data_IF_955532422193
#
_entry.id   IF_955532422193
#
_cell.length_a   1.000
_cell.length_b   1.000
_cell.length_c   1.000
_cell.angle_alpha   90.00
_cell.angle_beta   90.00
_cell.angle_gamma   90.00
#
_symmetry.space_group_name_H-M   'P 1'
#
loop_
_entity.id
_entity.type
_entity.pdbx_description
1 polymer ?
#
# COMPACT_ATOMS: atom_id res chain seq x y z
N UNK A 1 1.57 15.99 -0.63
CA UNK A 1 0.01 15.28 -0.71
C UNK A 1 0.44 13.74 -0.90
N UNK A 2 -0.34 12.28 -0.72
CA UNK A 2 0.41 11.41 -1.82
C UNK A 2 -0.36 11.07 -2.62
N UNK A 3 0.12 10.93 -3.89
CA UNK A 3 -0.89 10.50 -5.15
C UNK A 3 -1.73 8.94 -4.96
N UNK A 4 -2.61 8.81 -5.37
CA UNK A 4 -3.08 7.54 -5.04
C UNK A 4 -2.96 7.37 -6.79
N UNK A 5 -2.87 6.12 -7.16
CA UNK A 5 -2.46 4.76 -7.77
C UNK A 5 -4.11 4.55 -8.75
N UNK A 6 -4.22 4.42 -9.68
CA UNK A 6 -5.20 3.64 -10.46
C UNK A 6 -5.33 2.54 -9.78
N UNK A 7 -4.25 1.54 -10.02
CA UNK A 7 -3.61 0.31 -9.39
C UNK A 7 -3.90 0.17 -7.93
N UNK A 8 -3.92 0.99 -7.08
CA UNK A 8 -4.18 0.94 -5.21
C UNK A 8 -5.50 0.79 -5.23
N UNK A 9 -6.61 1.66 -5.88
CA UNK A 9 -8.07 2.09 -5.97
C UNK A 9 -8.19 0.84 -6.33
N UNK A 10 -8.21 -0.04 -7.34
CA UNK A 10 -8.31 -1.17 -7.82
C UNK A 10 -8.19 -2.21 -6.85
N UNK A 11 -7.20 -2.33 -6.33
CA UNK A 11 -6.55 -3.44 -5.26
C UNK A 11 -7.81 -2.91 -4.00
N UNK A 12 -7.86 -1.79 -3.43
CA UNK A 12 -9.18 -1.37 -2.19
C UNK A 12 -10.51 -2.27 -2.50
N UNK A 13 -10.34 -1.71 -4.37
CA UNK A 13 -12.39 -2.01 -4.22
C UNK A 13 -12.29 -3.64 -4.51
N UNK A 14 -11.15 -4.36 -4.77
CA UNK A 14 -11.03 -5.88 -4.57
C UNK A 14 -11.80 -6.42 -3.60
N UNK A 15 -11.37 -5.38 -2.24
CA UNK A 15 -11.16 -6.17 -1.00
C UNK A 15 -12.45 -5.46 -0.07
N UNK A 16 -13.67 -4.68 -1.16
CA UNK A 16 -14.78 -3.78 -0.70
C UNK A 16 -14.62 -2.90 0.29
N UNK A 17 -13.28 -1.71 0.19
CA UNK A 17 -13.03 -0.87 1.27
C UNK A 17 -12.77 0.43 0.08
N UNK A 18 -12.36 1.36 0.43
CA UNK A 18 -12.17 2.88 -0.27
C UNK A 18 -11.66 3.43 0.00
N UNK A 19 -10.42 4.14 -0.67
CA UNK A 19 -9.04 4.51 -0.31
C UNK A 19 -9.31 6.31 -0.36
N UNK A 20 -8.46 6.93 0.39
CA UNK A 20 -8.35 8.45 0.44
C UNK A 20 -6.52 8.96 1.02
N UNK A 21 -5.82 9.91 0.59
CA UNK A 21 -4.95 10.32 0.89
C UNK A 21 -5.23 10.21 2.46
N UNK A 22 -4.30 10.01 3.35
CA UNK A 22 -4.49 10.16 5.08
C UNK A 22 -4.04 11.68 5.15
N UNK A 23 -4.83 12.09 6.73
CA UNK A 23 -4.68 13.30 7.11
C UNK A 23 -3.86 13.60 7.87
N UNK A 24 -2.95 12.00 8.57
CA UNK A 24 -2.17 12.23 9.31
C UNK A 24 -0.69 12.50 8.78
N UNK A 25 0.05 13.19 9.58
CA UNK A 25 1.03 13.67 9.27
C UNK A 25 2.48 12.42 9.12
N UNK A 26 2.34 11.50 9.13
CA UNK A 26 3.13 9.73 8.46
C UNK A 26 2.32 9.20 7.81
N UNK A 27 1.12 9.31 7.50
CA UNK A 27 0.51 8.19 6.78
C UNK A 27 0.17 8.59 4.97
N UNK A 28 0.19 7.29 4.36
CA UNK A 28 -0.31 7.62 3.10
C UNK A 28 -1.49 7.64 2.88
N UNK A 29 -2.24 6.24 3.06
CA UNK A 29 -3.94 6.35 2.78
C UNK A 29 -4.59 6.25 4.24
N UNK A 30 -5.93 6.65 3.99
CA UNK A 30 -7.24 6.42 4.88
C UNK A 30 -8.05 5.07 4.57
N UNK A 31 -7.91 4.10 4.89
CA UNK A 31 -9.13 3.07 4.36
C UNK A 31 -10.39 3.44 4.93
N UNK A 32 -11.59 2.90 4.43
CA UNK A 32 -13.25 3.58 4.54
C UNK A 32 -13.77 2.09 4.35
N UNK A 33 -14.37 1.26 5.21
CA UNK A 33 -15.47 0.55 4.90
C UNK A 33 -16.91 0.66 4.90
N UNK A 34 -17.76 0.71 4.05
CA UNK A 34 -19.00 1.58 4.22
C UNK A 34 -18.97 3.21 4.33
N UNK A 35 -17.99 3.75 4.12
CA UNK A 35 -18.03 4.84 4.79
C UNK A 35 -17.30 5.04 6.11
N UNK A 36 -17.14 4.41 6.80
CA UNK A 36 -16.08 4.55 8.39
C UNK A 36 -15.04 4.26 7.65
N UNK A 37 -14.05 5.12 8.45
CA UNK A 37 -12.63 4.98 8.47
C UNK A 37 -12.40 4.00 9.41
N UNK A 38 -11.46 2.78 8.85
CA UNK A 38 -10.93 1.60 9.56
C UNK A 38 -9.95 1.29 9.70
N UNK A 39 -8.51 2.26 8.58
CA UNK A 39 -7.36 2.30 9.08
C UNK A 39 -6.69 3.32 8.60
N UNK A 40 -5.36 3.51 8.87
CA UNK A 40 -4.47 4.55 8.38
C UNK A 40 -2.99 3.68 7.92
N UNK A 41 -2.61 3.49 6.65
CA UNK A 41 -1.63 2.61 6.52
C UNK A 41 -0.80 2.82 5.22
N UNK A 42 0.42 2.06 5.65
CA UNK A 42 1.48 2.86 4.96
C UNK A 42 2.55 4.27 5.29
N UNK A 43 3.54 4.65 5.40
CA UNK A 43 4.50 5.92 5.91
C UNK A 43 4.89 6.69 4.67
N UNK A 44 4.55 7.64 4.66
CA UNK A 44 5.68 8.84 3.77
C UNK A 44 6.64 8.63 3.58
N UNK A 45 7.50 8.75 4.54
CA UNK A 45 8.93 8.21 4.47
C UNK A 45 9.79 7.02 3.88
N UNK A 46 8.58 5.92 3.79
CA UNK A 46 9.37 4.88 2.89
C UNK A 46 8.66 4.81 1.38
N UNK A 47 9.12 3.99 0.42
CA UNK A 47 8.88 3.75 -0.47
C UNK A 47 7.68 2.32 -0.57
N UNK A 48 6.75 2.21 -1.29
CA UNK A 48 5.97 1.32 -1.57
C UNK A 48 6.24 0.15 -3.05
N UNK A 49 5.52 -0.58 -2.99
CA UNK A 49 5.50 -1.69 -4.40
C UNK A 49 5.59 -0.70 -5.62
N UNK A 50 4.20 0.39 -5.64
CA UNK A 50 3.94 1.76 -6.52
C UNK A 50 5.26 2.41 -7.11
N UNK A 51 5.83 3.14 -5.49
CA UNK A 51 7.12 4.22 -5.74
C UNK A 51 8.39 2.66 -6.44
N UNK A 52 8.59 1.83 -6.22
CA UNK A 52 9.69 1.45 -6.39
C UNK A 52 9.32 0.79 -7.99
N UNK A 53 8.21 0.71 -8.30
CA UNK A 53 7.50 0.15 -9.68
C UNK A 53 7.94 1.55 -10.53
N UNK A 54 7.76 2.74 -10.29
CA UNK A 54 7.95 4.26 -10.70
C UNK A 54 9.90 4.53 -10.81
N UNK A 55 10.23 4.34 -9.80
CA UNK A 55 11.76 4.36 -9.55
C UNK A 55 12.29 3.38 -10.99
N UNK A 56 11.91 2.02 -11.10
CA UNK A 56 12.49 0.98 -12.08
C UNK A 56 11.96 1.83 -13.53
N UNK A 57 11.29 2.30 -13.40
CA UNK A 57 10.79 2.47 -14.89
C UNK A 57 11.34 3.77 -15.86
N UNK A 58 12.30 4.88 -14.35
CA UNK A 58 12.68 5.93 -14.61
C UNK A 58 14.09 5.22 -14.53
N UNK A 59 14.81 4.00 -14.42
CA UNK A 59 15.94 3.85 -14.48
C UNK A 59 16.53 4.25 -12.95
N UNK A 60 16.15 4.29 -12.03
CA UNK A 60 17.11 5.01 -10.71
C UNK A 60 16.73 3.72 -9.43
N UNK A 61 16.67 2.74 -10.17
CA UNK A 61 16.69 1.51 -9.55
C UNK A 61 16.81 0.19 -10.34
N UNK A 62 17.26 -1.01 -10.61
CA UNK A 62 17.38 -1.89 -11.43
C UNK A 62 16.06 -3.15 -11.34
N UNK A 63 15.84 -3.05 -12.68
CA UNK A 63 14.57 -3.88 -12.62
C UNK A 63 14.57 -5.40 -12.11
N UNK A 64 13.46 -4.84 -11.32
CA UNK A 64 13.01 -6.28 -10.62
C UNK A 64 13.43 -6.05 -9.47
N UNK A 65 13.83 -5.05 -8.25
CA UNK A 65 13.57 -3.99 -7.05
C UNK A 65 12.41 -4.46 -6.49
N UNK A 66 11.07 -3.54 -7.34
CA UNK A 66 10.04 -3.41 -7.01
C UNK A 66 9.39 -4.86 -6.47
N UNK A 67 9.27 -5.59 -7.35
CA UNK A 67 8.55 -7.07 -6.80
C UNK A 67 9.42 -7.83 -6.00
N UNK A 68 10.64 -7.81 -5.51
CA UNK A 68 11.44 -8.76 -5.01
C UNK A 68 11.20 -7.36 -3.48
N UNK A 69 11.12 -6.22 -3.31
CA UNK A 69 10.99 -5.64 -2.19
C UNK A 69 9.60 -6.06 -1.68
N UNK A 70 8.79 -5.97 -2.70
CA UNK A 70 7.20 -6.96 -2.57
C UNK A 70 7.20 -8.08 -1.70
N UNK A 71 8.29 -9.10 -2.41
CA UNK A 71 8.13 -9.99 -1.87
C UNK A 71 8.66 -10.50 -0.36
N UNK A 72 9.71 -9.65 -0.12
CA UNK A 72 10.42 -9.54 1.82
C UNK A 72 9.50 -8.94 2.44
N UNK A 73 9.13 -8.13 1.54
CA UNK A 73 7.49 -7.73 2.94
C UNK A 73 7.01 -8.69 3.02
N UNK A 74 6.10 -9.04 1.96
CA UNK A 74 4.86 -10.20 2.54
C UNK A 74 5.42 -11.48 3.12
N UNK A 75 6.64 -11.58 2.89
CA UNK A 75 7.61 -13.06 3.74
C UNK A 75 7.67 -12.41 5.69
N UNK A 76 8.06 -11.35 5.49
CA UNK A 76 7.96 -10.86 6.98
C UNK A 76 6.61 -10.63 7.14
N UNK A 77 5.87 -9.96 6.57
CA UNK A 77 4.72 -9.12 7.58
C UNK A 77 3.12 -10.58 6.65
N UNK A 78 3.61 -11.74 6.63
CA UNK A 78 3.10 -12.81 6.20
C UNK A 78 1.63 -13.07 6.61
N UNK A 79 1.53 -13.21 8.81
CA UNK A 79 0.72 -13.17 8.96
C UNK A 79 -0.14 -12.01 9.16
N UNK A 80 0.36 -10.51 9.12
CA UNK A 80 -0.63 -9.31 8.86
C UNK A 80 -1.54 -9.80 7.63
N UNK A 81 -0.73 -9.62 6.85
CA UNK A 81 -1.10 -10.07 4.93
C UNK A 81 -2.55 -11.04 5.58
N UNK A 82 -2.71 -12.11 5.87
CA UNK A 82 -3.91 -12.95 6.10
C UNK A 82 -5.05 -12.06 7.17
N UNK A 83 -4.93 -11.39 8.48
CA UNK A 83 -5.38 -10.96 9.83
C UNK A 83 -6.36 -10.01 8.82
N UNK A 84 -7.44 -10.39 7.71
CA UNK A 84 -8.52 -9.64 7.05
C UNK A 84 -9.02 -8.45 7.95
N UNK A 85 -8.58 -7.11 7.33
CA UNK A 85 -9.78 -6.35 8.44
C UNK A 85 -8.82 -4.97 9.57
N UNK A 86 -7.32 -6.02 9.53
CA UNK A 86 -6.60 -4.89 10.28
C UNK A 86 -5.30 -3.89 9.25
N UNK A 87 -5.05 -3.13 9.69
CA UNK A 87 -3.88 -1.86 9.16
C UNK A 87 -3.37 -2.88 8.27
N UNK A 88 -2.40 -4.06 8.93
CA UNK A 88 -1.87 -4.60 8.02
C UNK A 88 -1.89 -5.95 6.80
N UNK A 89 -2.93 -5.87 6.97
CA UNK A 89 -3.48 -6.59 6.05
C UNK A 89 -4.27 -5.68 4.72
N UNK A 90 -4.48 -4.20 4.49
CA UNK A 90 -4.62 -3.47 4.33
C UNK A 90 -3.11 -2.69 3.39
N UNK A 91 -2.41 -2.83 3.96
CA UNK A 91 -1.14 -2.40 3.80
C UNK A 91 -0.47 -3.32 2.91
N UNK A 92 -0.19 -4.68 2.80
CA UNK A 92 0.04 -5.68 2.16
C UNK A 92 -0.65 -5.93 0.98
N UNK A 93 -2.22 -5.79 0.83
CA UNK A 93 -3.31 -5.96 -0.29
C UNK A 93 -3.16 -4.35 -1.20
N UNK A 94 -2.47 -3.56 -0.72
CA UNK A 94 -3.21 -2.13 -1.71
C UNK A 94 -1.67 -1.78 -1.73
N UNK A 95 -0.79 -1.37 -0.62
CA UNK A 95 0.47 -0.93 -1.06
C UNK A 95 1.61 -1.80 -1.69
N UNK A 96 1.68 -3.54 -1.35
CA UNK A 96 2.53 -4.32 -1.42
C UNK A 96 2.16 -5.09 -2.21
#
# INVERSE_FOLDING_TARGET
>A
MYKILNAQKTAANRLGVTIKPSRLKNKKLDVFKKGVKVASIGDIRYNDFHIYRKLEREGKVPKGTANERRNLYKLRHNQECRAKGTPGFYACNILW
#
